data_IF_914037942715
#
_entry.id   IF_914037942715
#
_cell.length_a   1.000
_cell.length_b   1.000
_cell.length_c   1.000
_cell.angle_alpha   90.00
_cell.angle_beta   90.00
_cell.angle_gamma   90.00
#
_symmetry.space_group_name_H-M   'P 1'
#
loop_
_entity.id
_entity.type
_entity.pdbx_description
1 polymer ?
#
# COMPACT_ATOMS: atom_id res chain seq x y z
N UNK A 1 7.55 -15.60 -15.14
CA UNK A 1 6.14 -15.28 -14.77
C UNK A 1 5.92 -15.31 -12.99
N UNK A 2 6.42 -16.49 -12.56
CA UNK A 2 6.05 -16.33 -11.00
C UNK A 2 6.86 -15.10 -10.16
N UNK A 3 7.95 -14.86 -10.45
CA UNK A 3 8.63 -13.55 -10.02
C UNK A 3 7.88 -12.12 -10.34
N UNK A 4 6.96 -12.23 -11.51
CA UNK A 4 6.46 -11.20 -11.68
C UNK A 4 4.88 -11.08 -11.16
N UNK A 5 4.27 -11.93 -10.61
CA UNK A 5 2.75 -12.40 -10.13
C UNK A 5 3.41 -11.63 -8.76
N UNK A 6 4.15 -12.48 -8.34
CA UNK A 6 4.91 -12.34 -6.69
C UNK A 6 5.21 -10.97 -6.27
N UNK A 7 6.16 -10.28 -7.26
CA UNK A 7 6.79 -9.08 -6.83
C UNK A 7 5.65 -7.76 -7.33
N UNK A 8 4.82 -8.42 -8.61
CA UNK A 8 3.72 -7.35 -8.60
C UNK A 8 2.39 -7.12 -7.52
N UNK A 9 2.16 -8.14 -7.20
CA UNK A 9 1.30 -8.57 -6.14
C UNK A 9 1.91 -7.57 -4.93
N UNK A 10 3.03 -7.72 -4.31
CA UNK A 10 3.65 -7.34 -3.10
C UNK A 10 4.17 -5.58 -3.15
N UNK A 11 4.19 -5.27 -4.45
CA UNK A 11 4.13 -3.73 -4.81
C UNK A 11 2.55 -3.34 -4.85
N UNK A 12 1.81 -3.59 -5.42
CA UNK A 12 0.26 -3.24 -5.13
C UNK A 12 -0.46 -3.42 -3.92
N UNK A 13 -0.28 -4.37 -2.86
CA UNK A 13 -0.04 -4.49 -1.08
C UNK A 13 0.59 -3.25 -1.05
N UNK A 14 2.06 -3.38 -0.81
CA UNK A 14 2.95 -1.97 -0.78
C UNK A 14 2.25 -0.75 -0.80
N UNK A 15 1.71 -0.12 -2.20
CA UNK A 15 1.26 1.10 -2.64
C UNK A 15 0.30 1.14 -2.18
N UNK A 16 -0.71 0.28 -1.84
CA UNK A 16 -2.00 0.40 -1.07
C UNK A 16 -2.39 0.79 0.23
N UNK A 17 -1.36 0.06 0.86
CA UNK A 17 -0.98 -0.02 2.27
C UNK A 17 -0.02 2.16 2.72
N UNK A 18 0.75 2.00 2.12
CA UNK A 18 1.39 3.32 1.84
C UNK A 18 0.58 4.39 1.20
N UNK A 19 0.07 4.03 0.89
CA UNK A 19 -1.11 5.41 0.42
C UNK A 19 -2.02 6.47 1.48
N UNK A 20 -2.40 6.13 2.54
CA UNK A 20 -3.03 6.17 3.92
C UNK A 20 -2.09 7.16 4.57
N UNK A 21 -0.99 6.40 4.67
CA UNK A 21 0.13 7.33 5.34
C UNK A 21 0.42 8.70 4.54
N UNK A 22 0.77 9.03 3.28
CA UNK A 22 1.34 9.70 2.63
C UNK A 22 0.15 10.21 2.33
N UNK A 23 -1.04 9.93 1.98
CA UNK A 23 -1.98 11.23 1.96
C UNK A 23 -2.11 12.03 3.69
N UNK A 24 -2.51 11.11 4.23
CA UNK A 24 -2.39 12.00 6.38
C UNK A 24 -1.43 12.83 6.05
N UNK A 25 0.02 12.71 5.94
CA UNK A 25 1.20 13.04 6.11
C UNK A 25 1.02 14.89 4.97
N UNK A 26 0.63 14.83 3.42
CA UNK A 26 0.65 15.87 3.27
C UNK A 26 -0.56 16.83 2.98
N UNK A 27 -1.79 15.75 4.08
CA UNK A 27 -2.82 16.74 4.34
C UNK A 27 -2.59 17.20 5.71
N UNK A 28 -1.69 17.12 6.63
CA UNK A 28 -1.23 17.66 7.93
C UNK A 28 -2.13 17.45 8.82
N UNK A 29 -2.49 15.82 9.03
CA UNK A 29 -3.59 14.71 9.53
C UNK A 29 -2.55 14.23 10.16
N UNK A 30 -3.23 13.20 11.31
CA UNK A 30 -2.37 12.60 12.07
C UNK A 30 -3.07 10.93 11.53
N UNK A 31 -2.14 9.95 11.65
CA UNK A 31 -2.45 8.55 11.30
C UNK A 31 -1.51 7.58 12.20
N UNK A 32 -2.18 6.53 12.63
CA UNK A 32 -1.48 5.34 13.31
C UNK A 32 -0.21 4.97 12.21
N UNK A 33 1.21 5.34 12.86
CA UNK A 33 2.40 4.66 12.63
C UNK A 33 3.36 3.93 13.32
N UNK A 34 4.22 3.92 12.93
CA UNK A 34 4.97 2.92 13.52
C UNK A 34 6.14 3.96 13.91
N UNK A 35 6.61 5.07 12.76
CA UNK A 35 7.60 6.46 13.06
C UNK A 35 6.81 7.25 14.13
N UNK A 36 5.52 7.31 14.55
CA UNK A 36 4.49 8.27 15.27
C UNK A 36 3.73 8.70 14.56
N UNK A 37 2.72 9.22 15.05
CA UNK A 37 1.49 9.49 14.62
C UNK A 37 1.15 10.95 13.80
N UNK A 38 2.43 11.75 13.97
CA UNK A 38 2.76 12.93 13.56
C UNK A 38 1.98 13.39 11.96
N UNK A 39 1.81 14.51 11.02
CA UNK A 39 1.97 14.64 9.74
C UNK A 39 3.21 14.31 9.17
N UNK A 40 4.38 14.53 9.85
CA UNK A 40 5.74 14.69 9.23
C UNK A 40 5.99 12.78 9.02
N UNK A 41 5.83 12.39 10.25
CA UNK A 41 6.15 11.22 10.31
C UNK A 41 5.01 9.85 9.33
N UNK A 42 3.88 10.48 9.08
CA UNK A 42 3.27 9.95 8.23
C UNK A 42 3.84 9.63 6.77
N UNK A 43 4.35 10.94 6.05
CA UNK A 43 4.59 11.65 4.98
C UNK A 43 5.74 10.56 4.77
N UNK A 44 6.52 10.62 5.59
CA UNK A 44 8.07 10.11 5.41
C UNK A 44 8.07 8.36 5.55
N UNK A 45 6.63 8.16 6.45
CA UNK A 45 6.31 5.94 6.25
C UNK A 45 5.54 5.94 4.56
N UNK A 46 4.56 6.79 4.30
CA UNK A 46 3.86 6.58 3.31
C UNK A 46 5.31 7.14 2.00
N UNK A 47 5.76 7.70 1.91
CA UNK A 47 7.19 8.03 0.70
C UNK A 47 7.55 6.85 0.56
N UNK A 48 8.49 6.67 1.92
CA UNK A 48 8.76 5.23 1.75
C UNK A 48 8.47 3.82 1.41
N UNK A 49 7.03 3.86 1.86
CA UNK A 49 6.67 3.16 1.35
C UNK A 49 6.10 2.54 -0.30
N UNK A 50 5.84 4.26 -1.16
CA UNK A 50 5.31 4.14 -1.64
C UNK A 50 6.93 4.12 -2.97
N UNK A 51 7.74 4.58 -2.27
CA UNK A 51 9.50 3.98 -3.45
C UNK A 51 9.38 2.38 -3.25
N UNK A 52 9.49 2.04 -2.25
CA UNK A 52 9.41 0.22 -1.97
C UNK A 52 8.46 -0.68 -3.02
N UNK A 53 7.59 0.11 -2.89
CA UNK A 53 6.53 -0.70 -4.04
C UNK A 53 6.89 -0.28 -5.52
N UNK A 54 7.38 0.84 -5.67
CA UNK A 54 8.08 0.94 -7.16
C UNK A 54 9.36 0.16 -7.58
N UNK A 55 10.05 -0.07 -6.71
CA UNK A 55 11.28 -0.77 -6.93
C UNK A 55 10.44 -2.24 -6.76
N UNK A 56 9.67 -2.69 -6.28
CA UNK A 56 9.30 -4.06 -6.54
C UNK A 56 8.28 -4.37 -7.92
N UNK A 57 7.71 -3.09 -8.33
CA UNK A 57 6.97 -3.40 -9.77
C UNK A 57 8.06 -2.91 -10.63
N UNK A 58 9.60 -2.44 -10.37
CA UNK A 58 10.40 -2.33 -11.32
C UNK A 58 10.64 -3.36 -11.55
N UNK A 59 10.78 -4.83 -10.26
CA UNK A 59 11.83 -5.61 -10.58
C UNK A 59 11.02 -6.61 -10.84
N UNK A 60 9.60 -6.64 -10.67
CA UNK A 60 8.67 -7.71 -11.16
C UNK A 60 9.13 -7.57 -12.54
N UNK A 61 9.63 -6.88 -13.44
CA UNK A 61 9.45 -6.95 -15.13
C UNK A 61 8.94 -7.06 -15.93
N UNK A 62 7.66 -5.81 -15.42
CA UNK A 62 6.25 -6.18 -16.02
C UNK A 62 6.17 -5.93 -17.30
N UNK A 63 7.02 -4.93 -18.47
CA UNK A 63 7.43 -5.50 -19.57
C UNK A 63 7.83 -7.19 -19.97
N UNK A 64 8.02 -8.22 -19.54
CA UNK A 64 8.19 -9.47 -19.66
C UNK A 64 6.72 -10.14 -19.76
N UNK A 65 5.74 -9.80 -18.56
CA UNK A 65 4.43 -10.07 -18.57
C UNK A 65 3.85 -8.88 -18.27
N UNK A 66 3.17 -8.55 -19.40
CA UNK A 66 2.64 -7.59 -18.75
C UNK A 66 0.85 -7.14 -18.20
N UNK A 67 0.15 -8.01 -18.70
CA UNK A 67 -0.75 -8.38 -18.16
C UNK A 67 -0.99 -9.07 -16.91
N UNK A 68 0.18 -10.40 -16.52
CA UNK A 68 0.21 -10.67 -14.59
C UNK A 68 0.80 -9.85 -14.39
N UNK A 69 1.54 -8.95 -14.63
CA UNK A 69 2.16 -7.78 -13.85
C UNK A 69 1.00 -6.76 -13.43
N UNK A 70 -0.07 -6.46 -14.31
CA UNK A 70 -0.95 -5.40 -14.45
C UNK A 70 -2.35 -6.21 -13.09
N UNK A 71 -2.31 -6.89 -13.47
CA UNK A 71 -2.88 -8.15 -12.82
C UNK A 71 -2.70 -8.74 -11.08
N UNK A 72 -2.10 -8.54 -11.02
CA UNK A 72 -0.98 -9.02 -9.84
C UNK A 72 -1.58 -7.66 -9.30
N UNK A 73 -0.79 -6.56 -9.31
CA UNK A 73 -0.45 -5.33 -8.98
C UNK A 73 -1.89 -5.02 -8.64
N UNK A 74 -2.95 -4.54 -9.22
CA UNK A 74 -4.50 -4.36 -9.34
C UNK A 74 -4.90 -5.30 -8.46
N UNK A 75 -4.97 -6.27 -8.33
CA UNK A 75 -5.24 -7.26 -7.44
C UNK A 75 -4.78 -7.21 -5.72
N UNK A 76 -2.94 -6.60 -5.55
CA UNK A 76 -2.78 -6.40 -4.57
C UNK A 76 -3.38 -4.93 -3.72
N UNK A 77 -4.01 -4.35 -4.48
CA UNK A 77 -3.92 -2.80 -3.85
C UNK A 77 -5.92 -3.12 -3.69
N UNK A 78 -6.56 -4.18 -4.42
CA UNK A 78 -7.62 -4.48 -3.75
C UNK A 78 -7.66 -5.53 -3.22
N UNK A 79 -6.47 -6.15 -2.39
CA UNK A 79 -6.61 -6.90 -1.21
C UNK A 79 -6.45 -5.95 -0.21
N UNK A 80 -5.62 -5.28 0.04
CA UNK A 80 -5.08 -4.27 1.26
C UNK A 80 -5.96 -3.23 1.27
N UNK A 81 -6.83 -2.64 0.41
CA UNK A 81 -7.87 -1.58 0.39
C UNK A 81 -8.94 -2.24 1.03
N UNK A 82 -9.52 -3.85 0.71
CA UNK A 82 -10.65 -4.54 1.20
C UNK A 82 -10.18 -4.90 3.05
N UNK A 83 -8.81 -5.12 3.08
CA UNK A 83 -8.31 -5.14 4.57
C UNK A 83 -8.16 -4.17 5.44
N UNK A 84 -8.57 -2.52 4.64
CA UNK A 84 -8.45 -1.13 5.19
C UNK A 84 -9.90 -0.89 5.80
N UNK A 85 -10.68 -1.62 4.43
CA UNK A 85 -12.34 -0.92 4.59
C UNK A 85 -12.78 -1.88 5.57
N UNK A 86 -12.53 -3.25 5.89
CA UNK A 86 -13.29 -4.22 6.50
C UNK A 86 -12.67 -4.34 7.75
N UNK A 87 -11.42 -5.23 8.01
CA UNK A 87 -10.92 -5.73 9.94
C UNK A 87 -10.11 -4.98 10.35
N UNK A 88 -9.45 -4.11 9.27
CA UNK A 88 -8.54 -3.09 9.46
C UNK A 88 -7.30 -3.54 10.53
N UNK A 89 -6.20 -3.16 10.27
CA UNK A 89 -5.00 -3.33 11.02
C UNK A 89 -5.47 -3.38 12.76
N UNK A 90 -6.36 -2.55 13.14
CA UNK A 90 -6.50 -2.03 14.68
C UNK A 90 -8.03 -2.84 15.37
N UNK A 91 -8.55 -3.28 14.54
CA UNK A 91 -9.74 -3.91 14.84
C UNK A 91 -11.08 -3.55 14.59
N UNK A 92 -12.13 -3.58 14.38
CA UNK A 92 -13.72 -2.60 14.73
C UNK A 92 -13.20 -1.79 15.59
N UNK A 93 -13.78 -0.83 15.34
CA UNK A 93 -14.58 0.45 16.14
C UNK A 93 -16.10 0.36 15.22
N UNK A 94 -17.19 -0.52 15.17
CA UNK A 94 -18.47 -0.06 14.86
C UNK A 94 -19.27 0.24 16.41
N UNK A 95 -20.26 1.25 16.26
CA UNK A 95 -21.66 1.50 16.98
C UNK A 95 -21.71 2.56 17.22
N UNK A 96 -22.69 3.12 16.94
CA UNK A 96 -23.82 2.67 16.37
C UNK A 96 -24.06 4.63 15.67
N UNK A 97 -24.98 3.92 14.58
CA UNK A 97 -25.21 5.34 13.72
C UNK A 97 -26.16 6.22 14.68
#
# INVERSE_FOLDING_TARGET
MWQTIALSLIGGVSAGNAFPHFARGITKKSYPNLLGNGPVSNLIAGWSGLVLAALFLHWAHPGRHPGWSFGAAALGVLLIGLFHAGPGAFGRRAAPE
#
